data_IF_608021278207
#
_entry.id   IF_608021278207
#
_cell.length_a   1.000
_cell.length_b   1.000
_cell.length_c   1.000
_cell.angle_alpha   90.00
_cell.angle_beta   90.00
_cell.angle_gamma   90.00
#
_symmetry.space_group_name_H-M   'P 1'
#
loop_
_entity.id
_entity.type
_entity.pdbx_description
1 polymer ?
#
# COMPACT_ATOMS: atom_id res chain seq x y z
N UNK A 1 -9.56 -22.62 -7.61
CA UNK A 1 -8.68 -21.43 -7.21
C UNK A 1 -7.57 -22.03 -7.59
N UNK A 2 -7.03 -20.42 -8.75
CA UNK A 2 -5.85 -20.21 -9.49
C UNK A 2 -4.69 -19.44 -8.95
N UNK A 3 -5.26 -18.76 -7.88
CA UNK A 3 -3.90 -18.30 -6.94
C UNK A 3 -3.20 -18.69 -5.95
N UNK A 4 -2.45 -18.46 -6.18
CA UNK A 4 -1.06 -19.08 -5.64
C UNK A 4 -1.38 -18.31 -3.66
N UNK A 5 -1.50 -17.32 -3.85
CA UNK A 5 -1.37 -16.52 -2.72
C UNK A 5 -2.96 -15.46 -2.32
N UNK A 6 -3.56 -15.02 -1.50
CA UNK A 6 -4.36 -13.79 -1.76
C UNK A 6 -3.99 -12.37 -0.30
N UNK A 7 -4.43 -11.64 -0.98
CA UNK A 7 -4.46 -10.45 -0.67
C UNK A 7 -5.83 -9.86 0.09
N UNK A 8 -6.44 -9.95 1.24
CA UNK A 8 -7.99 -9.44 1.89
C UNK A 8 -7.39 -7.93 2.15
N UNK A 9 -8.46 -7.11 1.75
CA UNK A 9 -8.47 -5.44 1.84
C UNK A 9 -10.03 -5.40 2.37
N UNK A 10 -10.43 -4.19 3.20
CA UNK A 10 -11.37 -3.46 3.69
C UNK A 10 -12.62 -3.51 2.67
N UNK A 11 -12.02 -2.68 1.65
CA UNK A 11 -12.62 -1.65 0.98
C UNK A 11 -12.53 -1.54 -0.94
N UNK A 12 -13.45 -1.01 -1.63
CA UNK A 12 -13.45 -0.55 -2.93
C UNK A 12 -11.95 0.13 -3.48
N UNK A 13 -11.70 1.10 -2.30
CA UNK A 13 -10.49 1.64 -3.09
C UNK A 13 -9.29 1.11 -2.89
N UNK A 14 -9.25 -0.19 -2.01
CA UNK A 14 -7.65 -0.83 -1.72
C UNK A 14 -7.98 -2.28 -3.15
N UNK A 15 -9.19 -2.87 -3.36
CA UNK A 15 -9.58 -3.43 -4.56
C UNK A 15 -9.89 -2.83 -5.75
N UNK A 16 -9.57 -1.48 -6.39
CA UNK A 16 -9.29 -0.98 -7.18
C UNK A 16 -8.11 -0.43 -7.86
N UNK A 17 -7.23 0.15 -6.66
CA UNK A 17 -6.06 0.78 -6.64
C UNK A 17 -4.80 -0.19 -6.68
N UNK A 18 -4.67 -0.98 -5.72
CA UNK A 18 -3.48 -1.86 -5.22
C UNK A 18 -2.96 -2.40 -6.52
N UNK A 19 -4.42 -3.07 -7.22
CA UNK A 19 -3.67 -3.40 -8.79
C UNK A 19 -2.77 -2.56 -9.90
N UNK A 20 -3.50 -1.65 -9.89
CA UNK A 20 -3.06 -0.38 -10.79
C UNK A 20 -1.85 0.19 -10.45
N UNK A 21 -1.58 0.30 -9.22
CA UNK A 21 -0.48 1.02 -8.62
C UNK A 21 0.75 -0.32 -8.99
N UNK A 22 0.61 -1.56 -8.62
CA UNK A 22 1.56 -2.79 -8.53
C UNK A 22 1.57 -2.74 -10.45
N UNK A 23 0.97 -2.84 -11.01
CA UNK A 23 1.46 -2.96 -12.25
C UNK A 23 1.91 -1.64 -13.12
N UNK A 24 1.23 -0.41 -12.47
CA UNK A 24 2.11 0.82 -13.48
C UNK A 24 3.50 0.73 -12.38
N UNK A 25 3.87 0.38 -11.24
CA UNK A 25 5.24 1.28 -10.68
C UNK A 25 6.20 -0.16 -10.63
N UNK A 26 5.69 -1.27 -10.60
CA UNK A 26 6.74 -2.12 -10.38
C UNK A 26 6.69 -3.34 -12.09
N UNK A 27 5.93 -2.75 -12.87
CA UNK A 27 5.83 -3.83 -14.15
C UNK A 27 4.90 -4.59 -14.33
N UNK A 28 4.88 -5.49 -13.36
CA UNK A 28 3.98 -6.73 -12.75
C UNK A 28 2.63 -6.58 -12.63
N UNK A 29 1.78 -6.83 -13.12
CA UNK A 29 0.12 -7.22 -12.04
C UNK A 29 0.52 -8.25 -11.34
N UNK A 30 -0.60 -8.44 -10.40
CA UNK A 30 -0.78 -9.34 -9.06
C UNK A 30 -1.55 -10.44 -9.59
N UNK A 31 -1.61 -10.62 -11.13
CA UNK A 31 -1.98 -11.54 -11.77
C UNK A 31 -0.98 -12.92 -11.98
N UNK A 32 -0.03 -12.11 -12.36
CA UNK A 32 1.29 -12.49 -12.93
C UNK A 32 1.97 -13.22 -11.63
N UNK A 33 2.14 -12.29 -10.67
CA UNK A 33 2.72 -12.61 -9.30
C UNK A 33 1.64 -14.31 -8.42
N UNK A 34 0.69 -14.26 -9.38
CA UNK A 34 -0.58 -15.33 -8.84
C UNK A 34 -1.05 -14.96 -7.39
N UNK A 35 -1.55 -13.56 -7.22
CA UNK A 35 -2.27 -12.99 -6.38
C UNK A 35 -3.19 -12.51 -6.35
N UNK A 36 -4.71 -12.84 -5.81
CA UNK A 36 -5.96 -12.36 -6.28
C UNK A 36 -5.56 -11.09 -4.58
N UNK A 37 -6.53 -10.53 -5.07
CA UNK A 37 -7.49 -9.39 -4.29
C UNK A 37 -8.81 -9.75 -4.15
N UNK A 38 -8.85 -9.87 -2.41
CA UNK A 38 -10.15 -9.87 -2.38
C UNK A 38 -10.84 -9.00 -1.20
N UNK A 39 -11.52 -8.17 -1.86
CA UNK A 39 -12.71 -7.53 -0.86
C UNK A 39 -13.68 -7.63 -0.03
N UNK A 40 -12.98 -7.67 1.23
CA UNK A 40 -14.40 -8.52 2.21
C UNK A 40 -15.24 -7.28 2.90
N UNK A 41 -15.65 -6.15 1.86
CA UNK A 41 -16.38 -5.35 2.62
C UNK A 41 -16.74 -5.06 3.57
N UNK A 42 -15.99 -5.11 4.67
CA UNK A 42 -15.91 -5.19 6.03
C UNK A 42 -14.77 -5.63 7.03
N UNK A 43 -15.22 -5.54 8.26
CA UNK A 43 -13.82 -5.72 9.25
C UNK A 43 -13.79 -6.98 9.49
N UNK A 44 -14.96 -8.09 9.16
CA UNK A 44 -14.78 -9.37 8.97
C UNK A 44 -13.19 -10.19 8.94
N UNK A 45 -12.63 -9.84 8.70
CA UNK A 45 -11.44 -10.53 8.35
C UNK A 45 -11.19 -11.97 8.95
N UNK A 46 -11.54 -11.90 10.07
CA UNK A 46 -11.18 -13.53 11.29
C UNK A 46 -12.07 -14.52 10.80
N UNK A 47 -12.99 -14.54 9.73
CA UNK A 47 -13.51 -15.75 9.47
C UNK A 47 -12.88 -15.96 7.89
N UNK A 48 -12.62 -15.33 7.48
CA UNK A 48 -12.29 -15.67 6.03
C UNK A 48 -10.49 -16.65 6.23
N UNK A 49 -10.08 -15.21 7.41
CA UNK A 49 -8.56 -15.89 7.54
C UNK A 49 -8.37 -17.26 8.05
N UNK A 50 -9.60 -17.43 8.94
CA UNK A 50 -9.37 -18.64 9.46
C UNK A 50 -8.97 -20.13 8.72
N UNK A 51 -9.05 -19.57 7.13
CA UNK A 51 -9.65 -20.96 5.98
C UNK A 51 -8.06 -21.43 5.82
N UNK A 52 -6.75 -19.96 6.39
CA UNK A 52 -5.41 -20.52 5.78
C UNK A 52 -4.61 -20.95 6.61
N UNK A 53 -4.93 -22.14 6.79
CA UNK A 53 -3.89 -22.91 8.19
C UNK A 53 -3.72 -24.36 7.44
N UNK A 54 -2.80 -25.02 7.88
CA UNK A 54 -1.85 -26.29 8.00
C UNK A 54 -2.87 -27.12 7.64
N UNK A 55 -4.16 -27.09 7.83
CA UNK A 55 -5.22 -28.64 7.63
C UNK A 55 -6.15 -27.68 6.88
N UNK A 56 -6.18 -27.14 5.97
CA UNK A 56 -7.33 -26.30 4.82
C UNK A 56 -6.49 -25.81 4.20
N UNK A 57 -5.87 -24.30 3.79
CA UNK A 57 -5.53 -23.50 2.63
C UNK A 57 -4.57 -23.42 2.83
N UNK A 58 -3.47 -24.08 2.98
CA UNK A 58 -2.28 -24.15 2.65
C UNK A 58 -1.07 -22.94 1.75
N UNK A 59 -1.92 -21.42 2.07
CA UNK A 59 -1.48 -20.70 1.18
C UNK A 59 -1.41 -18.99 1.85
N UNK A 60 -0.20 -18.17 1.82
CA UNK A 60 -0.43 -17.22 2.31
C UNK A 60 -1.44 -16.36 2.24
N UNK A 61 -1.70 -15.42 3.29
CA UNK A 61 -3.07 -14.86 3.55
C UNK A 61 -2.82 -13.41 4.11
N UNK A 62 -2.16 -12.33 3.28
CA UNK A 62 -2.30 -11.00 3.60
C UNK A 62 -3.46 -10.38 4.39
N UNK A 63 -3.65 -9.30 5.27
CA UNK A 63 -4.84 -8.60 5.55
C UNK A 63 -3.97 -7.63 5.56
N UNK A 64 -4.57 -6.43 4.60
CA UNK A 64 -4.76 -5.22 4.63
C UNK A 64 -5.72 -4.17 5.22
N UNK A 65 -5.74 -3.65 6.90
CA UNK A 65 -6.70 -2.65 7.26
C UNK A 65 -6.38 -1.77 7.93
N UNK A 66 -7.51 -0.62 7.88
CA UNK A 66 -7.32 0.62 8.44
C UNK A 66 -7.41 0.78 10.17
N UNK A 67 -6.07 1.69 10.62
CA UNK A 67 -6.31 1.83 11.92
C UNK A 67 -6.93 2.66 12.64
N UNK A 68 -8.07 3.43 11.24
CA UNK A 68 -8.40 4.69 11.95
C UNK A 68 -8.41 5.94 12.75
N UNK A 69 -6.76 5.96 12.60
CA UNK A 69 -6.05 6.88 13.30
C UNK A 69 -6.20 8.67 13.43
N UNK A 70 -7.03 8.94 14.34
CA UNK A 70 -7.52 10.41 14.35
C UNK A 70 -6.48 11.33 13.63
N UNK A 71 -6.61 12.07 12.71
CA UNK A 71 -5.99 13.25 12.32
C UNK A 71 -5.92 14.46 13.59
N UNK A 72 -6.74 14.57 14.25
CA UNK A 72 -7.03 15.15 15.17
C UNK A 72 -6.30 14.97 16.79
N UNK A 73 -5.83 13.72 16.39
CA UNK A 73 -5.44 13.50 18.29
C UNK A 73 -6.40 13.01 18.61
N UNK A 74 -7.65 13.37 18.66
CA UNK A 74 -8.69 13.12 19.84
C UNK A 74 -8.83 11.44 19.47
N UNK A 75 -9.62 10.33 20.68
CA UNK A 75 -9.97 9.51 20.26
C UNK A 75 -11.32 9.39 19.67
N UNK A 76 -11.46 8.75 18.64
CA UNK A 76 -12.79 8.67 17.68
C UNK A 76 -13.00 7.44 18.21
N UNK A 77 -14.25 6.75 17.84
CA UNK A 77 -14.86 5.73 17.46
C UNK A 77 -14.81 4.60 16.82
N UNK A 78 -14.13 5.55 15.52
CA UNK A 78 -13.47 4.68 14.59
C UNK A 78 -11.99 4.22 15.04
N UNK A 79 -10.83 5.04 15.16
CA UNK A 79 -9.87 5.10 16.35
C UNK A 79 -9.82 3.86 17.33
N UNK A 80 -10.93 3.85 18.04
CA UNK A 80 -11.12 2.77 18.83
C UNK A 80 -11.14 1.27 18.67
N UNK A 81 -12.14 1.14 17.54
CA UNK A 81 -12.65 0.06 16.75
C UNK A 81 -11.24 -0.46 16.02
N UNK A 82 -10.26 0.80 15.24
CA UNK A 82 -9.18 -0.25 14.65
C UNK A 82 -8.51 -0.95 15.96
N UNK A 83 -8.41 -0.44 17.10
CA UNK A 83 -7.47 -0.83 17.71
C UNK A 83 -7.53 -2.03 18.63
N UNK A 84 -9.19 -2.42 18.83
CA UNK A 84 -9.89 -3.66 19.16
C UNK A 84 -9.31 -4.38 17.63
N UNK A 85 -9.66 -3.91 16.61
CA UNK A 85 -9.28 -4.57 15.15
C UNK A 85 -7.97 -5.36 15.29
N UNK A 86 -6.79 -4.76 15.53
CA UNK A 86 -5.68 -5.11 15.69
C UNK A 86 -4.85 -5.42 16.72
N UNK A 87 -5.54 -5.63 18.39
CA UNK A 87 -5.61 -6.61 18.72
C UNK A 87 -5.61 -8.45 18.60
N UNK A 88 -7.29 -8.52 17.73
CA UNK A 88 -7.39 -9.57 17.43
C UNK A 88 -6.95 -10.21 16.41
N UNK A 89 -6.67 -9.24 15.05
CA UNK A 89 -5.45 -9.56 13.94
C UNK A 89 -4.07 -10.19 14.49
N UNK A 90 -3.28 -9.11 15.49
CA UNK A 90 -2.34 -9.43 15.77
C UNK A 90 -2.14 -10.95 16.17
N UNK A 91 -3.45 -11.40 17.16
CA UNK A 91 -3.23 -12.13 18.07
C UNK A 91 -3.91 -13.75 17.33
N UNK A 92 -4.27 -13.24 16.28
CA UNK A 92 -4.17 -14.49 14.82
C UNK A 92 -3.30 -14.32 14.44
N UNK A 93 -2.20 -13.96 13.74
CA UNK A 93 -0.71 -13.62 12.62
C UNK A 93 -0.06 -14.36 13.82
N UNK A 94 -0.28 -14.35 15.03
CA UNK A 94 0.83 -14.98 16.16
C UNK A 94 0.82 -16.23 16.08
N UNK A 95 -0.40 -16.90 16.23
CA UNK A 95 -0.78 -18.18 16.12
C UNK A 95 -0.52 -19.22 15.15
N UNK A 96 -0.35 -17.96 13.77
CA UNK A 96 -0.68 -18.49 12.36
C UNK A 96 0.33 -18.04 11.38
N UNK A 97 1.08 -19.10 11.23
CA UNK A 97 2.34 -18.30 10.17
C UNK A 97 1.80 -18.33 8.52
N UNK A 98 0.41 -18.67 8.45
CA UNK A 98 0.10 -18.19 6.79
C UNK A 98 -0.51 -17.03 6.78
N UNK A 99 -0.53 -16.04 7.80
CA UNK A 99 -0.90 -14.57 7.74
C UNK A 99 -0.16 -13.53 8.16
N UNK A 100 -0.38 -12.98 7.55
CA UNK A 100 0.27 -11.64 7.78
C UNK A 100 -0.71 -10.49 7.85
N UNK A 101 -0.48 -9.33 8.78
CA UNK A 101 -1.22 -8.28 8.70
C UNK A 101 -0.56 -6.97 8.60
N UNK A 102 -0.96 -6.29 8.09
CA UNK A 102 -0.63 -4.74 7.76
C UNK A 102 -1.50 -3.90 7.67
N UNK A 103 -1.09 -2.62 8.23
CA UNK A 103 -1.93 -1.84 8.66
C UNK A 103 -1.59 -0.59 8.07
N UNK A 104 -2.62 0.02 7.15
CA UNK A 104 -2.43 1.43 6.90
C UNK A 104 -2.61 2.13 8.45
N UNK A 105 -2.03 3.48 8.84
CA UNK A 105 -1.97 4.43 10.27
C UNK A 105 -3.55 4.59 9.96
N UNK A 106 -3.58 5.57 9.14
CA UNK A 106 -4.93 6.29 9.27
C UNK A 106 -5.92 5.32 8.63
N UNK A 107 -6.11 6.34 6.83
CA UNK A 107 -6.87 5.46 6.50
C UNK A 107 -6.08 5.07 4.91
N UNK A 108 -6.74 4.59 3.87
CA UNK A 108 -5.73 3.87 2.81
C UNK A 108 -6.11 5.80 1.75
N UNK A 109 -6.72 6.48 1.51
CA UNK A 109 -6.57 7.38 1.31
C UNK A 109 -5.65 8.64 1.53
N UNK A 110 -5.68 8.95 3.11
CA UNK A 110 -4.58 9.42 3.61
C UNK A 110 -3.35 8.87 3.58
N UNK A 111 -3.01 7.64 4.04
CA UNK A 111 -1.66 6.63 3.87
C UNK A 111 -1.34 7.22 2.19
N UNK A 112 -2.45 6.99 1.73
CA UNK A 112 -1.34 7.41 -0.43
C UNK A 112 -1.21 8.96 -0.35
N UNK A 113 -1.97 9.79 0.12
CA UNK A 113 -1.45 10.91 -0.17
C UNK A 113 0.19 11.46 0.83
N UNK A 114 0.26 10.43 1.85
CA UNK A 114 1.27 10.68 2.43
C UNK A 114 2.66 10.03 2.21
N UNK A 115 2.12 8.96 1.28
CA UNK A 115 3.16 8.31 0.61
C UNK A 115 4.01 9.14 -0.85
N UNK A 116 3.95 10.57 -0.70
CA UNK A 116 4.36 11.54 -1.14
C UNK A 116 3.33 11.42 -3.05
N UNK A 117 2.11 11.18 -3.15
CA UNK A 117 1.41 11.04 -4.04
C UNK A 117 0.69 12.26 -4.19
N UNK A 118 1.21 12.84 -4.56
CA UNK A 118 0.36 14.57 -3.95
C UNK A 118 -0.24 14.68 -5.09
N UNK A 119 0.83 14.99 -6.54
CA UNK A 119 0.39 15.17 -7.60
C UNK A 119 -0.95 14.74 -8.07
N UNK A 120 -0.84 13.34 -7.78
CA UNK A 120 -2.31 12.40 -8.29
C UNK A 120 -3.67 13.09 -7.61
N UNK A 121 -3.43 13.29 -6.46
CA UNK A 121 -4.76 13.60 -6.08
C UNK A 121 -4.96 14.90 -6.02
N UNK A 122 -3.69 16.29 -6.64
CA UNK A 122 -4.31 17.38 -6.95
C UNK A 122 -4.77 17.37 -8.21
N UNK A 123 -4.05 16.04 -9.26
CA UNK A 123 -4.99 16.11 -10.75
C UNK A 123 -6.29 15.68 -10.88
N UNK A 124 -6.62 14.57 -9.37
CA UNK A 124 -8.16 13.90 -9.24
C UNK A 124 -9.23 15.13 -8.87
N UNK A 125 -8.99 16.42 -8.34
CA UNK A 125 -9.22 17.57 -7.96
C UNK A 125 -10.69 17.91 -9.05
N UNK A 126 -10.22 17.96 -10.27
CA UNK A 126 -11.13 18.81 -11.24
C UNK A 126 -12.11 17.25 -11.32
N UNK A 127 -11.53 16.54 -11.28
CA UNK A 127 -12.56 15.03 -11.57
C UNK A 127 -13.99 15.13 -10.62
N UNK A 128 -13.35 15.31 -9.30
CA UNK A 128 -14.48 15.54 -8.43
C UNK A 128 -15.24 16.47 -8.37
N UNK A 129 -14.71 17.94 -8.76
CA UNK A 129 -15.30 19.10 -8.67
C UNK A 129 -15.30 19.89 -9.82
N UNK A 130 -16.94 20.50 -10.10
CA UNK A 130 -17.03 21.55 -11.08
C UNK A 130 -16.75 22.90 -10.47
N UNK A 131 -17.42 22.64 -9.48
CA UNK A 131 -17.22 24.28 -8.94
C UNK A 131 -15.44 24.91 -8.39
N UNK A 132 -15.54 26.01 -8.79
CA UNK A 132 -14.13 26.61 -9.08
C UNK A 132 -13.71 26.94 -7.93
N UNK A 133 -14.62 27.46 -6.64
CA UNK A 133 -14.35 27.63 -5.27
C UNK A 133 -13.69 26.52 -4.82
N UNK A 134 -14.47 25.21 -5.00
CA UNK A 134 -14.01 24.08 -4.32
C UNK A 134 -13.11 23.27 -4.60
N UNK A 135 -12.88 24.06 -6.01
CA UNK A 135 -11.82 22.87 -6.82
C UNK A 135 -10.40 23.71 -5.83
N UNK A 136 -10.40 25.43 -6.06
CA UNK A 136 -9.30 26.39 -5.23
C UNK A 136 -9.07 25.88 -3.89
N UNK A 137 -10.13 25.54 -3.12
CA UNK A 137 -10.51 25.17 -1.64
C UNK A 137 -9.49 23.86 -1.18
N UNK A 138 -9.54 22.64 -2.46
CA UNK A 138 -8.78 21.74 -1.92
C UNK A 138 -7.57 21.43 -2.64
N UNK A 139 -7.49 22.62 -3.54
CA UNK A 139 -6.22 22.32 -3.74
C UNK A 139 -4.89 23.17 -2.59
N UNK A 140 -5.69 24.09 -2.26
CA UNK A 140 -4.91 25.03 -1.03
C UNK A 140 -4.68 24.07 0.22
N UNK A 141 -5.94 23.12 0.48
CA UNK A 141 -6.10 21.81 1.63
C UNK A 141 -4.87 20.99 1.32
N UNK A 142 -5.31 20.41 0.12
CA UNK A 142 -3.64 19.36 0.10
C UNK A 142 -2.59 19.58 -0.49
N UNK A 143 -2.36 21.24 -0.51
CA UNK A 143 -0.69 22.09 -0.73
C UNK A 143 -0.48 22.53 1.23
N UNK A 144 -1.29 21.66 1.70
CA UNK A 144 -0.79 22.10 3.16
C UNK A 144 0.09 21.20 4.26
N UNK A 145 0.91 21.39 4.71
CA UNK A 145 1.77 20.33 5.76
C UNK A 145 1.53 19.90 6.29
N UNK A 146 -0.17 20.20 6.54
CA UNK A 146 -1.23 19.98 8.12
C UNK A 146 -2.07 18.83 7.97
N UNK A 147 -1.76 17.62 8.80
CA UNK A 147 -2.64 16.71 8.14
C UNK A 147 -4.34 17.01 8.35
N UNK A 148 -4.32 17.58 9.51
CA UNK A 148 -5.50 18.26 10.34
C UNK A 148 -6.23 18.68 8.58
N UNK A 149 -5.60 19.80 7.67
CA UNK A 149 -6.45 19.81 6.70
C UNK A 149 -6.30 19.03 5.67
N UNK A 150 -4.98 18.60 4.96
CA UNK A 150 -5.32 17.67 4.00
C UNK A 150 -5.62 15.76 3.82
N UNK A 151 -5.84 16.16 5.49
CA UNK A 151 -6.72 14.69 5.53
C UNK A 151 -8.02 14.72 5.51
N UNK A 152 -8.34 15.56 6.25
CA UNK A 152 -9.69 16.31 6.28
C UNK A 152 -10.02 16.22 4.39
N UNK A 153 -9.25 17.03 3.87
CA UNK A 153 -9.93 17.19 2.65
C UNK A 153 -10.06 15.96 1.76
N UNK A 154 -8.70 15.20 1.80
CA UNK A 154 -8.89 14.11 1.06
C UNK A 154 -10.02 12.81 1.30
N UNK A 155 -10.14 13.02 2.55
CA UNK A 155 -11.58 11.93 3.27
C UNK A 155 -13.01 12.82 2.70
N UNK A 156 -13.51 14.52 2.30
CA UNK A 156 -14.07 15.08 1.58
C UNK A 156 -14.59 14.55 0.47
N UNK A 157 -13.47 14.77 -0.12
CA UNK A 157 -13.26 14.53 -1.70
C UNK A 157 -13.69 12.93 -1.81
N UNK A 158 -13.61 11.73 -1.29
CA UNK A 158 -13.40 10.68 -1.46
C UNK A 158 -15.08 10.09 -0.80
N UNK A 159 -15.51 10.79 0.17
CA UNK A 159 -16.92 10.93 0.80
C UNK A 159 -17.95 11.47 -0.13
N UNK A 160 -17.97 12.30 -0.84
CA UNK A 160 -18.23 13.16 -1.54
C UNK A 160 -19.21 12.58 -2.95
N UNK A 161 -18.19 12.10 -3.47
CA UNK A 161 -18.68 11.08 -4.43
C UNK A 161 -18.79 9.47 -4.63
N UNK A 162 -18.20 9.03 -3.15
CA UNK A 162 -18.69 7.81 -2.18
C UNK A 162 -16.51 7.13 -3.01
N UNK A 163 -15.87 6.37 -1.93
CA UNK A 163 -14.70 6.25 -2.04
C UNK A 163 -14.57 5.31 -3.28
N UNK A 164 -15.50 4.19 -3.53
CA UNK A 164 -15.12 3.49 -5.65
C UNK A 164 -15.26 4.49 -6.56
N UNK A 165 -16.00 5.64 -7.00
CA UNK A 165 -15.84 6.53 -7.42
C UNK A 165 -14.47 7.14 -7.38
N UNK A 166 -14.16 7.72 -6.41
CA UNK A 166 -13.16 8.11 -5.95
C UNK A 166 -11.43 7.64 -6.22
N UNK A 167 -11.74 6.54 -6.29
CA UNK A 167 -10.59 5.37 -6.65
C UNK A 167 -10.54 5.44 -7.87
N UNK A 168 -11.67 4.74 -8.51
CA UNK A 168 -11.86 5.15 -10.04
C UNK A 168 -11.00 6.29 -10.60
N UNK A 169 -11.60 7.44 -10.56
CA UNK A 169 -11.06 8.80 -11.00
C UNK A 169 -9.14 8.52 -11.01
N UNK A 170 -9.14 8.52 -9.62
CA UNK A 170 -7.78 8.87 -9.19
C UNK A 170 -7.07 7.70 -10.13
N UNK A 171 -7.20 6.32 -10.44
CA UNK A 171 -6.87 5.30 -10.88
C UNK A 171 -6.57 5.90 -12.41
N UNK A 172 -6.42 7.22 -12.80
CA UNK A 172 -6.60 7.47 -14.70
C UNK A 172 -5.30 8.42 -13.81
N UNK A 173 -4.48 8.60 -12.96
CA UNK A 173 -3.21 9.88 -12.44
C UNK A 173 -2.28 8.80 -11.95
N UNK A 174 -2.51 7.85 -11.75
CA UNK A 174 -1.38 6.55 -10.87
C UNK A 174 -0.74 6.32 -12.35
N UNK A 175 0.84 6.39 -12.14
CA UNK A 175 2.20 6.52 -12.70
C UNK A 175 3.26 5.94 -12.65
N UNK A 176 4.23 5.52 -13.45
CA UNK A 176 5.75 4.84 -12.76
C UNK A 176 5.87 5.00 -11.77
N UNK A 177 5.76 6.91 -11.40
CA UNK A 177 6.36 7.68 -10.57
C UNK A 177 5.54 7.61 -9.23
N UNK A 178 4.09 7.17 -9.08
CA UNK A 178 3.45 7.13 -8.15
C UNK A 178 4.04 5.87 -7.10
N UNK A 179 4.22 6.49 -5.97
CA UNK A 179 4.40 5.80 -4.78
C UNK A 179 3.22 4.74 -3.52
N UNK A 180 3.49 3.68 -4.49
CA UNK A 180 3.17 2.56 -2.89
C UNK A 180 3.07 2.44 -1.81
N UNK A 181 2.09 2.63 -0.91
CA UNK A 181 2.59 2.94 0.68
C UNK A 181 3.31 1.52 0.88
N UNK A 182 3.83 1.60 1.97
CA UNK A 182 5.36 0.51 2.58
C UNK A 182 4.26 -0.39 3.18
N UNK A 183 2.79 -0.04 3.77
CA UNK A 183 2.36 -1.55 4.60
C UNK A 183 1.82 -2.06 3.68
N UNK A 184 1.42 -1.75 2.07
CA UNK A 184 1.27 -2.66 0.50
C UNK A 184 2.13 -3.40 0.02
N UNK A 185 3.39 -2.49 0.05
CA UNK A 185 4.61 -3.26 -0.38
C UNK A 185 5.04 -4.52 0.38
N UNK A 186 5.09 -4.59 1.77
CA UNK A 186 5.12 -5.54 2.76
C UNK A 186 4.13 -6.75 2.56
N UNK A 187 2.76 -6.20 2.67
CA UNK A 187 2.00 -7.42 2.41
C UNK A 187 2.15 -8.21 1.16
N UNK A 188 2.04 -7.58 -0.25
CA UNK A 188 2.70 -8.40 -1.34
C UNK A 188 4.15 -9.23 -1.23
N UNK A 189 5.08 -8.70 -0.20
CA UNK A 189 6.47 -9.62 0.11
C UNK A 189 6.02 -10.57 0.90
N UNK A 190 5.48 -10.63 1.55
CA UNK A 190 5.03 -11.56 2.41
C UNK A 190 4.10 -12.63 2.08
N UNK A 191 3.39 -12.44 1.02
CA UNK A 191 2.14 -14.06 0.63
C UNK A 191 2.93 -13.92 -1.02
N UNK A 192 3.92 -13.49 -1.67
CA UNK A 192 5.23 -14.31 -2.69
C UNK A 192 6.27 -14.64 -2.04
N UNK A 193 6.07 -15.85 -1.86
CA UNK A 193 7.33 -16.53 -0.69
C UNK A 193 8.45 -17.21 -1.78
N UNK A 194 8.15 -17.21 -2.86
CA UNK A 194 8.98 -17.08 -4.09
C UNK A 194 9.36 -15.93 -5.35
N UNK A 195 10.48 -15.44 -4.69
CA UNK A 195 10.68 -14.49 -5.65
C UNK A 195 11.27 -14.69 -6.78
N UNK A 196 11.09 -14.37 -8.09
CA UNK A 196 11.84 -14.52 -8.94
C UNK A 196 13.10 -13.39 -8.59
N UNK A 197 14.39 -13.44 -9.44
CA UNK A 197 15.46 -12.54 -8.92
C UNK A 197 14.93 -11.31 -9.78
N UNK A 198 13.91 -11.20 -11.12
CA UNK A 198 13.87 -10.45 -11.54
C UNK A 198 12.79 -9.02 -10.78
N UNK A 199 11.53 -9.77 -10.17
CA UNK A 199 11.02 -9.14 -9.39
C UNK A 199 11.78 -8.16 -8.08
N UNK A 200 12.45 -9.34 -7.87
CA UNK A 200 13.12 -8.83 -6.11
C UNK A 200 14.03 -7.37 -6.60
N UNK A 201 14.50 -7.47 -7.88
CA UNK A 201 15.17 -6.12 -8.41
C UNK A 201 14.33 -4.86 -8.95
N UNK A 202 13.56 -5.39 -9.29
CA UNK A 202 12.29 -4.45 -9.46
C UNK A 202 11.52 -3.57 -8.27
N UNK A 203 11.29 -4.35 -7.27
CA UNK A 203 10.85 -3.75 -5.95
C UNK A 203 12.39 -3.11 -5.06
N UNK A 204 13.23 -3.44 -5.24
CA UNK A 204 14.69 -2.87 -4.61
C UNK A 204 14.83 -1.62 -5.38
N UNK A 205 14.70 -1.84 -7.12
CA UNK A 205 14.83 -0.47 -7.64
C UNK A 205 13.80 0.90 -7.38
N UNK A 206 12.87 0.24 -6.98
CA UNK A 206 11.40 1.27 -6.62
C UNK A 206 11.65 1.26 -5.46
N UNK A 207 12.78 0.71 -4.27
CA UNK A 207 12.72 1.20 -2.93
C UNK A 207 13.52 2.81 -2.71
N UNK A 208 14.61 1.93 -3.38
CA UNK A 208 15.51 2.63 -3.53
C UNK A 208 15.29 4.41 -4.43
N UNK A 209 14.67 4.00 -5.36
CA UNK A 209 14.34 5.15 -6.08
C UNK A 209 13.62 6.59 -5.16
N UNK A 210 12.99 6.29 -3.94
CA UNK A 210 12.67 6.89 -3.50
C UNK A 210 13.06 7.73 -2.04
N UNK A 211 14.58 7.22 -1.81
CA UNK A 211 15.39 7.95 -0.80
C UNK A 211 15.89 9.19 -1.42
N UNK A 212 16.42 10.09 -0.94
CA UNK A 212 17.15 10.91 -0.62
C UNK A 212 18.31 10.86 -1.58
N UNK A 213 18.48 11.52 -2.74
CA UNK A 213 19.85 11.03 -3.62
C UNK A 213 20.92 11.20 -2.36
N UNK A 214 21.29 10.66 -0.98
CA UNK A 214 22.64 10.43 -0.35
C UNK A 214 23.51 9.39 -1.17
N UNK A 215 24.90 9.42 -0.72
CA UNK A 215 25.97 8.86 -1.48
C UNK A 215 25.55 6.96 -1.49
N UNK A 216 24.99 6.99 -0.14
CA UNK A 216 24.80 5.54 0.15
C UNK A 216 23.76 5.18 -0.93
N UNK A 217 22.31 5.77 -1.39
CA UNK A 217 21.74 5.43 -2.37
C UNK A 217 22.03 5.13 -3.79
N UNK A 218 23.43 6.41 -4.04
CA UNK A 218 24.38 6.15 -5.48
C UNK A 218 24.61 4.38 -5.52
N UNK A 219 25.37 4.50 -3.96
CA UNK A 219 25.99 3.07 -4.30
C UNK A 219 25.03 1.97 -4.72
N UNK A 220 24.00 1.65 -3.88
CA UNK A 220 23.12 0.79 -4.27
C UNK A 220 22.48 1.05 -5.38
N UNK A 221 21.82 1.98 -6.01
CA UNK A 221 21.63 2.16 -7.41
C UNK A 221 22.70 1.69 -8.60
N UNK A 222 23.98 1.41 -7.88
CA UNK A 222 25.18 1.23 -8.81
C UNK A 222 25.19 -0.33 -8.67
N UNK A 223 24.76 -1.03 -7.49
CA UNK A 223 24.73 -2.03 -7.36
C UNK A 223 23.75 -3.44 -7.70
N UNK A 224 22.89 -2.77 -7.40
CA UNK A 224 21.41 -2.84 -8.59
C UNK A 224 21.44 -2.74 -9.67
N UNK A 225 22.33 -1.98 -10.37
CA UNK A 225 22.65 -2.23 -11.98
C UNK A 225 23.75 -3.39 -12.04
N UNK A 226 24.49 -3.40 -11.43
CA UNK A 226 25.58 -4.51 -11.38
C UNK A 226 25.06 -6.00 -10.94
N UNK A 227 24.09 -6.27 -10.70
CA UNK A 227 22.90 -7.58 -10.29
C UNK A 227 22.16 -7.71 -11.67
N UNK A 228 21.34 -6.89 -11.90
CA UNK A 228 20.54 -6.41 -13.74
C UNK A 228 21.69 -7.24 -14.37
N UNK A 229 23.12 -6.93 -14.52
CA UNK A 229 23.94 -7.57 -14.79
C UNK A 229 24.50 -8.49 -15.37
N UNK A 230 24.27 -9.33 -14.23
CA UNK A 230 24.52 -10.39 -13.65
C UNK A 230 26.02 -10.51 -13.40
N UNK A 231 26.47 -9.32 -12.66
CA UNK A 231 28.03 -8.57 -12.38
C UNK A 231 27.86 -8.73 -10.68
N UNK A 232 26.49 -8.72 -10.05
CA UNK A 232 26.53 -9.48 -8.69
C UNK A 232 25.67 -9.86 -8.50
N UNK A 233 25.59 -10.90 -7.45
CA UNK A 233 24.96 -11.98 -6.95
C UNK A 233 23.52 -11.33 -5.88
N UNK A 234 22.43 -11.89 -6.36
CA UNK A 234 21.14 -11.17 -5.49
C UNK A 234 21.62 -10.75 -4.06
N UNK A 235 21.68 -12.13 -3.62
CA UNK A 235 22.01 -12.29 -2.19
C UNK A 235 22.93 -11.03 -1.39
N UNK A 236 23.85 -10.81 -2.20
CA UNK A 236 24.82 -9.67 -1.77
C UNK A 236 24.50 -8.21 -1.54
N UNK A 237 23.27 -7.97 -2.89
CA UNK A 237 22.66 -6.87 -2.42
C UNK A 237 21.46 -6.95 -1.44
N UNK A 238 21.16 -8.16 -1.20
CA UNK A 238 20.09 -8.29 -0.30
C UNK A 238 20.97 -7.41 1.18
N UNK A 239 21.80 -8.32 1.57
CA UNK A 239 22.08 -8.02 3.03
C UNK A 239 23.14 -6.42 2.71
N UNK A 240 23.65 -6.25 1.44
CA UNK A 240 23.71 -4.26 1.98
C UNK A 240 22.88 -3.49 1.79
N UNK A 241 21.28 -3.94 1.44
CA UNK A 241 20.11 -3.20 1.56
C UNK A 241 20.21 -3.11 3.39
N UNK A 242 19.73 -4.54 3.70
CA UNK A 242 19.76 -4.58 5.26
C UNK A 242 20.35 -3.52 5.83
N UNK A 243 21.67 -3.74 5.93
CA UNK A 243 23.04 -3.16 6.50
C UNK A 243 22.78 -1.73 6.32
N UNK A 244 21.97 -0.80 5.27
CA UNK A 244 22.15 0.49 4.93
C UNK A 244 20.89 1.29 5.65
N UNK A 245 19.47 -0.08 5.24
CA UNK A 245 18.38 0.83 5.68
C UNK A 245 18.22 0.50 7.20
N UNK A 246 18.66 -0.52 7.69
CA UNK A 246 18.70 -0.78 9.15
C UNK A 246 19.08 0.74 10.42
N UNK A 247 19.89 1.67 9.56
CA UNK A 247 20.89 2.93 10.28
C UNK A 247 20.24 3.88 9.82
#
# INVERSE_FOLDING_TARGET
>A
MFAKSVILVEGDAEEILIPIMVKQTLGVSLDELGISIINIRSTGFENLAQLFHNQRIKKKCAIITDLDTSITGQKTEASKRGKTRKEKLDALKKRNKWIGVFYAPYTFEIDFLKANNKDEVLSTIKDVYVDKTAIQKSEKDINSKDIKKYGKRILTMANYIGKGWYAILLSNYITPTTCIPNYILDAILFVKPEYSEELLLQIFSYVVSRYEQSDKIKSLNKNILKCKKGELPLTDLIKELYEKLEK
#
